data_IF_115609107700
#
_entry.id   IF_115609107700
#
_cell.length_a   1.000
_cell.length_b   1.000
_cell.length_c   1.000
_cell.angle_alpha   90.00
_cell.angle_beta   90.00
_cell.angle_gamma   90.00
#
_symmetry.space_group_name_H-M   'P 1'
#
loop_
_entity.id
_entity.type
_entity.pdbx_description
1 polymer ?
#
# COMPACT_ATOMS: atom_id res chain seq x y z
N UNK A 1 7.80 7.15 4.99
CA UNK A 1 5.98 6.90 5.06
C UNK A 1 6.29 5.34 5.44
N UNK A 2 4.78 5.03 5.87
CA UNK A 2 4.61 3.67 6.44
C UNK A 2 3.40 3.31 6.03
N UNK A 3 3.43 2.05 5.15
CA UNK A 3 2.27 1.38 4.85
C UNK A 3 1.59 -0.27 6.05
N UNK A 4 0.87 -0.44 5.91
CA UNK A 4 0.33 -2.03 7.03
C UNK A 4 -0.90 -1.84 6.21
N UNK A 5 -0.88 -3.30 5.73
CA UNK A 5 -2.30 -4.05 5.27
C UNK A 5 -2.41 -5.40 5.69
N UNK A 6 -3.52 -5.93 6.85
CA UNK A 6 -3.60 -7.64 7.08
C UNK A 6 -4.99 -7.67 6.45
N UNK A 7 -5.09 -9.30 6.56
CA UNK A 7 -6.44 -9.99 6.56
C UNK A 7 -5.80 -11.39 7.54
N UNK A 8 -6.99 -12.12 7.74
CA UNK A 8 -7.09 -13.24 7.76
C UNK A 8 -7.04 -14.71 6.64
N UNK A 9 -7.17 -13.84 6.05
CA UNK A 9 -7.73 -14.70 4.70
C UNK A 9 -6.46 -15.93 4.22
N UNK A 10 -5.27 -15.66 4.58
CA UNK A 10 -4.19 -16.99 4.13
C UNK A 10 -4.47 -18.41 5.00
N UNK A 11 -5.17 -17.99 6.10
CA UNK A 11 -5.04 -19.13 7.00
C UNK A 11 -6.68 -20.06 6.98
N UNK A 12 -7.45 -19.63 5.83
CA UNK A 12 -8.69 -20.65 5.83
C UNK A 12 -8.37 -20.79 4.03
N UNK A 13 -7.63 -20.42 3.26
CA UNK A 13 -7.28 -20.60 2.01
C UNK A 13 -7.41 -22.41 1.92
N UNK A 14 -8.25 -22.68 1.07
CA UNK A 14 -9.06 -24.21 0.21
C UNK A 14 -7.44 -24.64 -0.56
N UNK A 15 -6.68 -25.38 -0.90
CA UNK A 15 -5.68 -25.98 -1.58
C UNK A 15 -6.43 -25.50 -2.98
N UNK A 16 -7.38 -25.70 -3.48
CA UNK A 16 -8.19 -25.33 -5.35
C UNK A 16 -7.91 -23.81 -5.24
N UNK A 17 -7.88 -23.31 -4.14
CA UNK A 17 -8.16 -21.84 -5.04
C UNK A 17 -6.86 -21.41 -5.61
N UNK A 18 -7.57 -20.61 -6.41
CA UNK A 18 -6.00 -19.77 -7.70
C UNK A 18 -5.03 -19.04 -7.24
N UNK A 19 -5.61 -18.77 -5.64
CA UNK A 19 -4.41 -18.35 -4.81
C UNK A 19 -3.48 -18.70 -4.11
N UNK A 20 -3.32 -20.29 -4.11
CA UNK A 20 -2.37 -20.70 -3.97
C UNK A 20 -1.08 -20.86 -4.80
N UNK A 21 -1.69 -20.67 -6.13
CA UNK A 21 -0.38 -20.74 -7.07
C UNK A 21 0.47 -19.65 -7.09
N UNK A 22 1.75 -19.86 -6.68
CA UNK A 22 2.72 -19.32 -7.10
C UNK A 22 2.90 -17.92 -8.20
N UNK A 23 1.89 -18.48 -9.51
CA UNK A 23 1.94 -17.99 -10.45
C UNK A 23 0.81 -16.68 -10.62
N UNK A 24 0.06 -17.09 -9.78
CA UNK A 24 -1.42 -16.12 -9.72
C UNK A 24 -1.15 -15.17 -8.63
N UNK A 25 -0.33 -15.69 -7.23
CA UNK A 25 0.14 -14.54 -6.03
C UNK A 25 1.44 -14.81 -6.34
N UNK A 26 2.14 -14.07 -7.10
CA UNK A 26 3.53 -13.71 -6.82
C UNK A 26 3.85 -12.50 -5.27
N UNK A 27 4.83 -12.81 -5.11
CA UNK A 27 5.52 -12.32 -3.73
C UNK A 27 4.67 -12.39 -2.88
N UNK A 28 3.39 -13.21 -2.80
CA UNK A 28 2.44 -13.49 -1.28
C UNK A 28 1.78 -12.99 -1.35
N UNK A 29 2.13 -12.25 0.14
CA UNK A 29 0.51 -11.29 0.55
C UNK A 29 0.25 -9.85 -0.04
N UNK A 30 1.96 -9.47 -0.80
CA UNK A 30 1.79 -8.43 -1.64
C UNK A 30 1.14 -8.07 -3.06
N UNK A 31 0.67 -9.72 -3.65
CA UNK A 31 0.02 -9.42 -4.85
C UNK A 31 -1.64 -9.28 -4.05
N UNK A 32 -2.30 -9.14 -3.27
CA UNK A 32 -3.31 -9.23 -2.91
C UNK A 32 -3.83 -7.99 -1.92
N UNK A 33 -2.47 -7.40 -1.46
CA UNK A 33 -3.10 -6.58 -0.16
C UNK A 33 -1.90 -5.67 -0.90
N UNK A 34 -0.40 -5.65 -0.57
CA UNK A 34 0.58 -4.50 -0.86
C UNK A 34 0.09 -3.55 -1.84
N UNK A 35 -0.37 -4.27 -3.17
CA UNK A 35 -0.56 -3.69 -4.30
C UNK A 35 -1.67 -2.07 -4.11
N UNK A 36 -2.49 -2.18 -2.91
CA UNK A 36 -2.92 -1.05 -2.64
C UNK A 36 -2.38 -0.05 -1.85
N UNK A 37 -1.24 -0.33 -1.22
CA UNK A 37 -0.16 0.40 -0.37
C UNK A 37 0.76 1.25 -1.88
N UNK A 38 0.87 0.28 -2.56
CA UNK A 38 1.92 0.51 -3.56
C UNK A 38 1.06 1.99 -4.51
N UNK A 39 -0.05 1.74 -5.04
CA UNK A 39 -1.04 2.74 -5.93
C UNK A 39 -1.00 3.78 -4.65
N UNK A 40 -1.41 4.12 -3.55
CA UNK A 40 -1.28 5.05 -2.57
C UNK A 40 -0.51 5.90 -2.48
N UNK A 41 1.39 4.75 -2.68
CA UNK A 41 2.23 5.65 -1.88
C UNK A 41 2.74 6.49 -3.16
N UNK A 42 2.60 5.58 -4.37
CA UNK A 42 2.58 6.40 -5.68
C UNK A 42 2.08 7.72 -6.11
N UNK A 43 0.42 7.95 -5.57
CA UNK A 43 0.12 8.68 -5.58
C UNK A 43 0.52 10.12 -4.48
N UNK A 44 0.61 9.60 -3.53
CA UNK A 44 0.98 10.66 -2.15
C UNK A 44 2.42 11.23 -2.36
N UNK A 45 3.77 10.22 -2.88
CA UNK A 45 5.15 10.42 -3.13
C UNK A 45 5.67 10.13 -4.44
N UNK A 46 5.08 10.07 -5.30
CA UNK A 46 5.28 9.89 -6.65
C UNK A 46 5.86 8.45 -7.14
N UNK A 47 6.32 8.91 -8.51
CA UNK A 47 7.22 7.76 -9.03
C UNK A 47 8.28 7.00 -8.15
N UNK A 48 8.30 5.64 -7.90
CA UNK A 48 8.94 4.77 -7.17
C UNK A 48 10.69 4.46 -8.30
N UNK A 49 11.88 4.40 -7.53
CA UNK A 49 12.89 4.53 -8.62
C UNK A 49 13.78 3.42 -7.91
N UNK A 50 13.39 2.23 -6.75
CA UNK A 50 13.75 0.82 -6.59
C UNK A 50 13.43 0.56 -5.22
N UNK A 51 13.34 -0.75 -5.55
CA UNK A 51 12.53 -1.67 -4.31
C UNK A 51 13.14 -2.49 -3.86
N UNK A 52 13.23 -2.83 -2.48
CA UNK A 52 13.34 -4.27 -1.82
C UNK A 52 12.18 -4.98 -1.06
N UNK A 53 12.34 -6.37 -1.58
CA UNK A 53 11.23 -7.03 -1.29
C UNK A 53 11.94 -8.28 -0.07
N UNK A 54 11.01 -8.92 1.13
CA UNK A 54 11.17 -10.06 1.27
C UNK A 54 10.25 -10.55 1.55
N UNK A 55 9.73 -12.13 1.46
CA UNK A 55 8.62 -12.41 1.83
C UNK A 55 9.11 -13.83 2.67
N UNK A 56 8.20 -13.91 3.78
CA UNK A 56 7.76 -15.11 4.22
C UNK A 56 6.90 -16.35 4.65
N UNK A 57 6.52 -17.31 4.77
CA UNK A 57 5.77 -18.03 5.25
C UNK A 57 5.68 -18.60 6.42
N UNK A 58 4.81 -17.90 7.40
CA UNK A 58 4.51 -17.71 8.95
C UNK A 58 3.69 -18.69 9.29
N UNK A 59 2.58 -18.37 9.16
CA UNK A 59 1.74 -18.77 9.59
C UNK A 59 0.09 -19.81 8.69
N UNK A 60 0.07 -19.23 7.66
CA UNK A 60 -0.75 -19.44 6.45
C UNK A 60 -0.24 -21.09 5.78
N UNK A 61 -1.08 -22.06 5.71
CA UNK A 61 -0.09 -23.33 5.49
C UNK A 61 0.04 -23.80 3.90
N UNK A 62 -0.53 -22.76 3.01
CA UNK A 62 -0.17 -22.85 1.36
C UNK A 62 0.15 -21.24 0.99
N UNK A 63 0.53 -20.21 1.48
CA UNK A 63 1.42 -19.13 0.47
C UNK A 63 2.20 -18.36 1.68
N UNK A 64 2.75 -17.62 0.87
CA UNK A 64 3.77 -16.90 1.26
C UNK A 64 2.70 -15.64 2.23
N UNK A 65 2.92 -15.71 3.45
CA UNK A 65 1.29 -15.03 4.52
C UNK A 65 2.14 -13.87 4.50
N UNK A 66 3.82 -13.28 4.87
CA UNK A 66 3.79 -12.38 4.88
C UNK A 66 4.84 -11.63 4.34
N UNK A 67 4.87 -10.38 3.51
CA UNK A 67 5.47 -9.30 3.01
C UNK A 67 5.86 -8.29 3.69
N UNK A 68 7.25 -7.93 3.01
CA UNK A 68 7.88 -6.67 3.94
C UNK A 68 8.81 -6.10 2.59
N UNK A 69 7.97 -5.16 2.17
CA UNK A 69 9.28 -3.93 1.16
C UNK A 69 9.25 -2.76 1.29
N UNK A 70 10.12 -1.80 0.73
CA UNK A 70 10.72 -0.57 0.70
C UNK A 70 10.61 0.13 -0.54
N UNK A 71 10.59 1.15 -0.76
CA UNK A 71 10.33 2.14 -1.57
C UNK A 71 10.65 2.95 -1.72
N UNK A 72 12.17 3.22 -2.52
CA UNK A 72 12.78 4.74 -3.01
C UNK A 72 12.05 5.37 -4.27
N UNK A 73 11.56 6.24 -3.53
CA UNK A 73 10.99 7.52 -4.55
C UNK A 73 11.83 8.05 -5.26
N UNK A 74 11.64 8.71 -6.68
CA UNK A 74 12.22 9.69 -7.43
C UNK A 74 12.50 11.17 -6.60
N UNK A 75 11.73 11.32 -5.81
CA UNK A 75 11.18 12.45 -5.08
C UNK A 75 12.20 12.60 -3.96
N UNK A 76 13.18 11.55 -3.52
CA UNK A 76 13.91 11.24 -2.25
C UNK A 76 12.92 10.18 -0.86
N UNK A 77 11.64 10.68 -1.54
CA UNK A 77 10.84 9.96 -0.18
C UNK A 77 11.51 8.35 0.01
N UNK A 78 11.15 7.90 0.81
CA UNK A 78 10.99 6.44 1.35
C UNK A 78 9.67 6.20 2.25
N UNK A 79 9.51 4.82 1.33
CA UNK A 79 8.22 4.15 2.00
C UNK A 79 8.50 2.27 2.21
N UNK A 80 8.23 2.01 3.23
CA UNK A 80 8.42 0.87 3.97
C UNK A 80 6.66 0.97 4.16
N UNK A 81 6.07 -0.96 3.82
CA UNK A 81 5.16 -1.77 3.99
C UNK A 81 5.51 -3.07 4.28
N UNK A 82 4.51 -2.96 5.65
CA UNK A 82 4.06 -4.42 6.08
C UNK A 82 2.55 -5.04 5.37
N UNK A 83 2.62 -6.30 4.90
CA UNK A 83 1.57 -6.88 4.20
C UNK A 83 1.56 -8.45 4.73
N UNK A 84 0.42 -8.89 5.67
CA UNK A 84 0.32 -9.97 6.19
C UNK A 84 -1.52 -10.70 5.67
N UNK A 85 -1.41 -11.72 5.00
CA UNK A 85 -2.24 -12.55 5.18
C UNK A 85 -2.92 -13.42 6.30
N UNK A 86 -2.38 -13.57 7.00
CA UNK A 86 -2.53 -13.96 8.63
C UNK A 86 -2.42 -13.82 10.01
N UNK A 87 -3.49 -12.29 9.99
CA UNK A 87 -3.30 -11.48 11.30
C UNK A 87 -5.20 -10.52 11.00
N UNK A 88 -5.23 -10.07 12.17
CA UNK A 88 -6.90 -9.64 12.29
C UNK A 88 -7.00 -8.30 10.75
N UNK A 89 -7.72 -8.00 10.38
CA UNK A 89 -8.28 -7.04 8.96
C UNK A 89 -7.45 -6.27 9.64
N UNK A 90 -6.92 -5.12 9.03
CA UNK A 90 -6.11 -3.69 9.50
C UNK A 90 -6.07 -3.31 7.59
N UNK A 91 -5.68 -1.84 8.11
CA UNK A 91 -5.71 -0.76 7.06
C UNK A 91 -4.74 0.42 7.41
N UNK A 92 -3.64 0.39 7.60
CA UNK A 92 -2.90 1.88 8.00
C UNK A 92 -2.20 2.51 6.60
N UNK A 93 -2.11 3.66 6.42
CA UNK A 93 -1.11 4.97 5.94
C UNK A 93 -0.84 5.59 6.59
N UNK A 94 0.31 5.96 6.73
CA UNK A 94 1.08 7.05 7.73
C UNK A 94 2.60 7.64 7.11
N UNK A 95 2.28 9.41 6.68
CA UNK A 95 3.06 9.97 6.58
C UNK A 95 3.78 10.84 7.17
N UNK A 96 4.90 10.79 7.49
CA UNK A 96 5.97 11.41 8.08
C UNK A 96 6.23 12.20 8.05
N UNK A 97 6.00 14.22 7.99
CA UNK A 97 6.20 15.07 8.02
C UNK A 97 7.40 15.83 8.44
N UNK A 98 7.82 17.21 8.18
CA UNK A 98 8.72 17.86 9.32
C UNK A 98 7.56 19.01 10.27
N UNK A 99 6.11 18.93 9.50
CA UNK A 99 4.74 19.41 10.26
C UNK A 99 3.73 18.19 10.75
N UNK A 100 4.50 17.14 11.42
CA UNK A 100 3.88 16.43 11.52
C UNK A 100 3.59 14.93 11.35
N UNK A 101 2.53 14.08 11.46
CA UNK A 101 2.50 12.43 11.03
C UNK A 101 0.81 12.81 10.71
N UNK A 102 0.69 12.10 9.12
CA UNK A 102 -0.83 12.68 9.11
C UNK A 102 -1.18 10.77 8.91
N UNK A 103 -1.78 10.42 8.96
CA UNK A 103 -2.41 8.43 9.07
C UNK A 103 -3.52 8.62 9.11
N UNK A 104 -3.87 7.38 8.56
CA UNK A 104 -5.26 6.79 9.11
C UNK A 104 -5.19 6.10 9.91
N UNK A 105 -6.00 5.84 11.03
CA UNK A 105 -6.37 5.09 12.08
C UNK A 105 -6.59 3.69 12.31
N UNK A 106 -6.14 2.74 12.25
CA UNK A 106 -6.30 1.48 12.74
C UNK A 106 -8.04 1.46 13.22
N UNK A 107 -8.62 0.49 12.70
CA UNK A 107 -8.39 -0.88 11.79
C UNK A 107 -8.68 -0.71 10.32
N UNK A 108 -9.21 0.70 9.83
CA UNK A 108 -9.63 0.94 8.18
C UNK A 108 -9.67 1.88 8.06
N UNK A 109 -10.19 2.97 7.22
CA UNK A 109 -10.21 4.31 6.34
C UNK A 109 -10.31 5.70 7.15
N UNK A 110 -11.72 4.88 8.28
CA UNK A 110 -12.71 5.79 8.45
C UNK A 110 -12.36 6.86 9.17
N UNK A 111 -11.16 6.94 9.76
CA UNK A 111 -10.72 7.94 10.53
C UNK A 111 -9.06 8.37 10.34
N UNK A 112 -9.08 9.55 9.72
CA UNK A 112 -7.87 10.33 9.66
C UNK A 112 -7.71 10.81 10.67
N UNK A 113 -6.00 10.79 10.92
CA UNK A 113 -5.25 11.81 12.29
C UNK A 113 -4.06 12.51 11.81
N UNK A 114 -4.14 13.65 12.19
CA UNK A 114 -3.21 14.41 12.49
C UNK A 114 -2.41 15.06 13.15
N UNK A 115 -1.36 13.87 13.63
CA UNK A 115 -0.51 14.68 14.86
C UNK A 115 0.58 15.68 14.44
N UNK A 116 0.41 17.16 14.86
CA UNK A 116 1.26 17.98 15.04
C UNK A 116 2.66 18.04 15.50
N UNK A 117 3.89 18.45 15.07
CA UNK A 117 4.99 18.63 15.72
C UNK A 117 4.65 20.00 16.49
N UNK A 118 4.71 19.04 18.13
CA UNK A 118 5.04 19.92 19.19
C UNK A 118 5.75 21.30 19.66
N UNK A 119 5.57 22.20 20.30
CA UNK A 119 6.33 23.47 20.89
C UNK A 119 6.61 22.66 22.06
N UNK A 120 7.97 23.12 22.29
CA UNK A 120 8.74 22.59 24.07
C UNK A 120 9.61 21.39 24.10
N UNK A 121 10.24 21.02 22.86
CA UNK A 121 11.35 20.50 22.41
C UNK A 121 11.48 19.12 21.79
N UNK A 122 12.10 18.45 21.66
CA UNK A 122 12.28 16.81 21.25
C UNK A 122 11.52 15.79 21.34
N UNK A 123 10.78 16.00 22.49
CA UNK A 123 9.92 14.87 23.41
C UNK A 123 8.29 15.56 23.46
N UNK A 124 8.04 16.90 23.43
CA UNK A 124 6.94 17.37 23.67
C UNK A 124 6.10 16.36 22.85
N UNK A 125 4.90 16.60 23.32
CA UNK A 125 3.69 15.98 22.45
C UNK A 125 2.20 16.85 22.69
N UNK A 126 1.93 16.89 21.07
CA UNK A 126 0.81 17.76 20.88
C UNK A 126 -0.70 16.82 20.93
N UNK A 127 -1.66 17.06 20.68
CA UNK A 127 -3.12 16.15 20.49
C UNK A 127 -3.06 16.40 19.01
N UNK A 128 -3.94 15.31 18.98
CA UNK A 128 -3.97 15.34 17.48
C UNK A 128 -5.02 16.09 16.76
N UNK A 129 -5.44 16.25 16.16
CA UNK A 129 -6.35 16.31 15.11
C UNK A 129 -7.53 15.23 14.70
N UNK A 130 -8.34 14.70 14.73
CA UNK A 130 -9.18 13.46 14.43
C UNK A 130 -10.42 13.95 13.52
N UNK A 131 -10.27 13.41 12.36
CA UNK A 131 -11.37 13.51 11.36
C UNK A 131 -11.87 12.23 11.14
N UNK A 132 -13.12 12.00 11.59
CA UNK A 132 -14.10 10.86 11.15
C UNK A 132 -14.99 11.14 9.97
N UNK A 133 -14.95 10.12 9.04
CA UNK A 133 -15.51 9.70 7.65
C UNK A 133 -16.36 8.93 8.16
N UNK A 134 -17.71 8.90 7.82
CA UNK A 134 -18.96 7.77 7.57
C UNK A 134 -18.64 6.75 7.11
N UNK A 135 -18.46 5.56 7.32
CA UNK A 135 -17.89 4.43 6.66
C UNK A 135 -18.90 4.73 5.32
N UNK A 136 -18.26 4.35 4.39
CA UNK A 136 -19.62 3.95 3.08
C UNK A 136 -18.91 2.94 1.78
N UNK A 137 -19.57 2.95 1.37
CA UNK A 137 -19.29 1.97 -0.27
C UNK A 137 -18.09 3.07 -1.26
N UNK A 138 -17.10 2.30 -1.10
CA UNK A 138 -15.62 2.73 -1.66
C UNK A 138 -15.63 2.46 -2.73
N UNK A 139 -16.46 1.72 -3.27
CA UNK A 139 -16.18 1.14 -5.09
C UNK A 139 -17.17 2.29 -5.59
N UNK A 140 -18.50 3.01 -5.15
CA UNK A 140 -19.33 3.52 -6.26
C UNK A 140 -18.63 5.28 -6.30
N UNK A 141 -17.47 5.88 -5.60
CA UNK A 141 -17.67 6.81 -5.90
C UNK A 141 -16.27 6.78 -7.17
N UNK A 142 -16.08 5.68 -6.96
CA UNK A 142 -14.38 4.90 -7.79
C UNK A 142 -15.35 4.96 -9.72
N UNK A 143 -16.73 4.28 -9.52
CA UNK A 143 -17.58 3.94 -11.14
C UNK A 143 -18.38 5.34 -10.85
N UNK A 144 -18.48 5.86 -10.10
CA UNK A 144 -18.85 6.78 -10.87
C UNK A 144 -17.70 8.26 -11.31
N UNK A 145 -16.91 8.13 -10.77
CA UNK A 145 -15.85 9.16 -11.01
C UNK A 145 -14.86 8.79 -12.72
N UNK A 146 -15.29 7.02 -12.79
CA UNK A 146 -14.83 6.67 -14.08
C UNK A 146 -15.89 7.22 -15.46
N UNK A 147 -17.31 7.09 -14.79
CA UNK A 147 -18.70 7.09 -15.69
C UNK A 147 -18.32 8.92 -15.77
N UNK A 148 -18.07 9.27 -15.52
CA UNK A 148 -18.13 11.15 -15.69
C UNK A 148 -16.96 11.26 -16.68
N UNK A 149 -15.82 10.20 -16.28
CA UNK A 149 -14.66 10.63 -17.20
C UNK A 149 -14.77 9.99 -19.26
N UNK A 150 -15.43 9.25 -18.97
CA UNK A 150 -16.41 8.52 -20.05
C UNK A 150 -17.19 9.46 -20.79
N UNK A 151 -17.61 10.29 -19.88
CA UNK A 151 -18.90 11.04 -20.74
C UNK A 151 -18.44 12.20 -20.98
N UNK A 152 -17.19 12.74 -20.77
CA UNK A 152 -16.60 13.65 -20.77
C UNK A 152 -16.75 14.73 -20.36
N UNK A 153 -16.90 14.83 -19.03
CA UNK A 153 -16.41 15.48 -17.51
C UNK A 153 -14.99 15.19 -17.33
N UNK A 154 -15.30 15.23 -16.15
CA UNK A 154 -13.88 15.85 -14.99
C UNK A 154 -13.00 14.32 -15.17
N UNK A 155 -11.42 13.99 -15.86
CA UNK A 155 -10.96 13.13 -15.74
C UNK A 155 -10.71 12.35 -14.49
N UNK A 156 -10.59 11.15 -14.38
CA UNK A 156 -10.14 10.07 -13.74
C UNK A 156 -9.04 10.62 -12.65
N UNK A 157 -9.26 10.07 -11.76
CA UNK A 157 -8.12 10.52 -10.84
C UNK A 157 -7.13 9.96 -11.35
N UNK A 158 -6.60 8.73 -11.51
CA UNK A 158 -5.07 8.17 -11.63
C UNK A 158 -5.49 8.13 -12.92
N UNK A 159 -4.03 8.38 -13.59
CA UNK A 159 -3.88 8.07 -14.65
C UNK A 159 -2.96 7.02 -15.69
N UNK A 160 -3.16 7.01 -16.77
CA UNK A 160 -2.31 5.17 -17.37
C UNK A 160 -1.30 5.46 -16.70
N UNK A 161 -0.58 6.52 -16.88
CA UNK A 161 1.34 6.78 -16.55
C UNK A 161 1.23 5.80 -14.96
N UNK A 162 -0.03 6.36 -13.91
CA UNK A 162 -0.19 6.14 -12.75
C UNK A 162 0.12 4.42 -12.43
N UNK A 163 -0.94 3.80 -13.85
CA UNK A 163 -1.35 2.49 -13.55
C UNK A 163 -0.08 1.87 -14.33
N UNK A 164 0.31 1.91 -15.51
CA UNK A 164 2.07 1.45 -15.82
C UNK A 164 2.76 1.45 -14.83
N UNK A 165 2.93 2.61 -14.34
CA UNK A 165 4.22 3.10 -13.56
C UNK A 165 3.98 1.74 -12.16
N UNK A 166 2.43 1.56 -11.56
CA UNK A 166 1.77 0.84 -10.15
C UNK A 166 2.34 -0.83 -11.30
N UNK A 167 2.31 -0.92 -12.25
CA UNK A 167 2.67 -2.70 -12.86
C UNK A 167 3.88 -2.60 -12.60
N UNK A 168 4.83 -1.55 -13.19
CA UNK A 168 6.32 -1.91 -13.30
C UNK A 168 7.16 -1.81 -11.60
N UNK A 169 6.64 -1.14 -11.08
CA UNK A 169 6.88 -1.44 -9.41
C UNK A 169 6.46 -2.67 -8.93
N UNK A 170 4.99 -3.47 -9.24
CA UNK A 170 4.81 -4.63 -8.49
C UNK A 170 5.86 -5.80 -9.55
N UNK A 171 6.25 -5.92 -10.95
CA UNK A 171 7.17 -6.20 -11.35
C UNK A 171 8.31 -6.60 -10.79
N UNK A 172 9.15 -5.22 -10.26
CA UNK A 172 10.25 -4.87 -9.56
C UNK A 172 10.35 -5.71 -8.24
N UNK A 173 8.91 -5.64 -7.21
CA UNK A 173 8.66 -6.10 -6.05
C UNK A 173 8.79 -7.60 -6.08
N UNK A 174 8.27 -8.51 -7.31
CA UNK A 174 7.83 -9.50 -7.72
C UNK A 174 9.99 -10.23 -7.32
N UNK A 175 10.78 -9.61 -8.34
CA UNK A 175 11.94 -9.62 -8.98
C UNK A 175 13.02 -9.81 -7.49
N UNK A 176 12.54 -8.69 -6.87
CA UNK A 176 13.50 -8.17 -5.77
C UNK A 176 13.18 -9.50 -4.72
N UNK A 177 11.97 -10.12 -4.42
CA UNK A 177 11.44 -10.69 -3.74
C UNK A 177 11.74 -12.13 -4.10
N UNK A 178 12.07 -12.28 -5.06
CA UNK A 178 13.06 -13.82 -5.53
C UNK A 178 14.35 -13.71 -5.86
N UNK A 179 15.19 -12.67 -6.37
CA UNK A 179 16.67 -12.29 -5.73
C UNK A 179 16.90 -11.76 -4.73
N UNK A 180 16.25 -11.77 -3.81
CA UNK A 180 16.92 -11.32 -2.28
C UNK A 180 17.84 -10.10 -2.26
N UNK A 181 17.78 -9.31 -3.48
CA UNK A 181 18.56 -7.72 -3.73
C UNK A 181 17.24 -6.50 -3.94
N UNK A 182 17.79 -5.18 -4.17
CA UNK A 182 17.34 -4.04 -4.38
C UNK A 182 17.08 -4.23 -6.05
N UNK A 183 15.73 -4.14 -7.02
CA UNK A 183 15.85 -3.85 -7.93
C UNK A 183 15.32 -2.64 -8.68
N UNK A 184 15.53 -1.96 -9.30
CA UNK A 184 15.08 -1.01 -10.11
C UNK A 184 13.76 -1.10 -11.20
N UNK A 185 12.50 0.03 -10.73
CA UNK A 185 11.72 0.02 -11.09
C UNK A 185 12.05 0.46 -12.81
N UNK A 186 11.61 -0.52 -13.88
CA UNK A 186 11.67 -0.45 -15.49
C UNK A 186 11.39 1.17 -15.61
N UNK A 187 11.66 1.96 -16.39
CA UNK A 187 11.00 3.17 -16.80
C UNK A 187 10.24 3.03 -18.02
N UNK A 188 8.74 3.64 -17.86
CA UNK A 188 7.42 3.25 -18.38
C UNK A 188 7.10 4.76 -18.90
N UNK A 189 8.08 4.45 -20.65
CA UNK A 189 7.77 5.34 -21.57
C UNK A 189 8.45 7.09 -21.71
#
# INVERSE_FOLDING_TARGET
>A
CVGEVSTASGLALAKESWRVGPAETPAGAMTGLGVHLVDGFIDLCGEVDEVYCINARRAAPLVDDTTVFTMKHKSGVISTCYCTLASSASYCIAVFGKNGIAETARPGLDTFRFLPVAQGGPHATAQPEVIEHKGGNLVKPVMEAFATAIEGGERFPVTPDQIIHGVATFEAIVKSAKSGAPEKVARTG
#
